data_IF_293486070677
#
_entry.id   IF_293486070677
#
_cell.length_a   1.000
_cell.length_b   1.000
_cell.length_c   1.000
_cell.angle_alpha   90.00
_cell.angle_beta   90.00
_cell.angle_gamma   90.00
#
_symmetry.space_group_name_H-M   'P 1'
#
loop_
_entity.id
_entity.type
_entity.pdbx_description
1 polymer ?
#
# COMPACT_ATOMS: atom_id res chain seq x y z
N UNK A 1 -42.09 0.33 59.17
CA UNK A 1 -42.00 1.26 58.10
C UNK A 1 -42.86 1.19 57.43
N UNK A 2 -43.51 2.04 56.75
CA UNK A 2 -44.22 1.72 55.02
C UNK A 2 -44.20 2.77 54.30
N UNK A 3 -43.96 2.91 53.16
CA UNK A 3 -44.28 3.97 52.32
C UNK A 3 -43.62 3.37 50.96
N UNK A 4 -44.15 3.22 49.65
CA UNK A 4 -43.45 2.83 48.08
C UNK A 4 -43.50 4.40 47.35
N UNK A 5 -42.91 4.44 46.88
CA UNK A 5 -42.78 5.81 45.83
C UNK A 5 -42.23 5.28 44.39
N UNK A 6 -43.13 4.92 43.59
CA UNK A 6 -42.45 4.79 42.20
C UNK A 6 -41.99 5.89 41.49
N UNK A 7 -41.12 5.76 40.38
CA UNK A 7 -41.82 6.39 39.39
C UNK A 7 -40.31 6.38 38.45
N UNK A 8 -39.58 6.17 37.70
CA UNK A 8 -40.61 6.32 36.14
C UNK A 8 -39.08 5.67 35.16
N UNK A 9 -40.19 4.79 34.36
CA UNK A 9 -39.50 4.73 32.51
C UNK A 9 -39.47 5.75 31.96
N UNK A 10 -38.51 5.92 31.44
CA UNK A 10 -38.57 6.47 29.67
C UNK A 10 -37.53 5.31 28.81
N UNK A 11 -38.45 4.78 28.35
CA UNK A 11 -37.88 3.73 27.15
C UNK A 11 -38.64 5.09 26.04
N UNK A 12 -37.82 5.27 25.20
CA UNK A 12 -38.26 6.06 23.90
C UNK A 12 -36.74 5.75 22.65
N UNK A 13 -36.95 4.96 21.91
CA UNK A 13 -38.07 4.28 20.67
C UNK A 13 -37.43 5.75 19.69
N UNK A 14 -36.95 4.98 18.56
CA UNK A 14 -37.41 5.64 16.98
C UNK A 14 -36.18 4.64 16.30
N UNK A 15 -36.89 3.16 15.68
CA UNK A 15 -37.03 2.78 14.32
C UNK A 15 -37.53 3.16 13.32
N UNK A 16 -37.54 3.58 12.38
CA UNK A 16 -37.33 4.15 11.03
C UNK A 16 -36.11 3.62 9.83
N UNK A 17 -36.23 2.60 9.74
CA UNK A 17 -36.62 1.88 7.89
C UNK A 17 -36.30 2.99 6.86
N UNK A 18 -35.22 2.96 6.28
CA UNK A 18 -35.81 3.32 4.64
C UNK A 18 -34.83 2.43 3.82
N UNK A 19 -35.32 0.96 3.55
CA UNK A 19 -34.99 0.12 2.07
C UNK A 19 -35.71 0.55 1.10
N UNK A 20 -35.18 0.52 -0.21
CA UNK A 20 -35.65 0.15 -1.54
C UNK A 20 -35.43 1.59 -2.09
N UNK A 21 -34.32 1.98 -2.88
CA UNK A 21 -34.17 1.80 -4.52
C UNK A 21 -33.13 1.01 -5.44
N UNK A 22 -33.75 0.02 -6.10
CA UNK A 22 -32.77 -0.50 -6.95
C UNK A 22 -33.14 0.05 -8.18
N UNK A 23 -33.06 0.85 -9.11
CA UNK A 23 -32.69 1.09 -10.58
C UNK A 23 -31.51 2.03 -10.64
N UNK A 24 -30.58 2.20 -11.32
CA UNK A 24 -30.39 1.22 -12.73
C UNK A 24 -29.67 2.37 -13.46
N UNK A 25 -28.80 2.20 -14.07
CA UNK A 25 -27.94 3.15 -15.01
C UNK A 25 -27.56 4.45 -15.17
N UNK A 26 -25.91 4.31 -14.42
CA UNK A 26 -25.01 5.87 -14.57
C UNK A 26 -23.75 4.82 -14.76
N UNK A 27 -23.36 5.05 -15.71
CA UNK A 27 -22.60 5.26 -16.23
C UNK A 27 -21.67 6.70 -16.28
N UNK A 28 -20.72 7.33 -15.60
CA UNK A 28 -20.26 9.06 -15.69
C UNK A 28 -19.71 9.32 -14.87
N UNK A 29 -19.13 10.31 -14.04
CA UNK A 29 -17.81 9.93 -14.91
C UNK A 29 -16.84 10.67 -13.76
N UNK A 30 -15.78 10.24 -13.05
CA UNK A 30 -14.40 10.83 -12.49
C UNK A 30 -13.53 10.52 -13.47
N UNK A 31 -13.16 10.53 -14.76
CA UNK A 31 -11.91 10.72 -15.75
C UNK A 31 -11.67 12.31 -15.22
N UNK A 32 -10.16 12.56 -14.19
CA UNK A 32 -9.75 13.50 -13.67
C UNK A 32 -9.30 13.27 -12.36
N UNK A 33 -9.16 12.09 -11.60
CA UNK A 33 -8.74 11.71 -10.73
C UNK A 33 -6.82 12.24 -10.91
N UNK A 34 -6.18 12.81 -10.08
CA UNK A 34 -4.78 12.78 -9.74
C UNK A 34 -4.47 11.41 -9.57
N UNK A 35 -3.46 10.99 -10.66
CA UNK A 35 -3.52 9.49 -10.74
C UNK A 35 -2.18 9.77 -9.60
N UNK A 36 -2.70 8.42 -8.73
CA UNK A 36 -1.52 8.07 -7.47
C UNK A 36 -0.01 8.03 -8.32
N UNK A 37 1.05 8.13 -7.71
CA UNK A 37 2.25 7.20 -8.03
C UNK A 37 2.34 5.69 -8.12
N UNK A 38 1.62 5.17 -7.61
CA UNK A 38 1.21 3.99 -8.13
C UNK A 38 0.52 3.66 -9.31
N UNK A 39 -0.63 4.44 -10.16
CA UNK A 39 -1.07 4.15 -11.24
C UNK A 39 -0.02 4.16 -12.11
N UNK A 40 0.58 5.54 -12.45
CA UNK A 40 2.25 5.92 -12.92
C UNK A 40 2.84 4.39 -13.63
N UNK A 41 2.96 4.44 -12.16
CA UNK A 41 4.07 2.94 -12.22
C UNK A 41 3.77 1.77 -12.72
N UNK A 42 2.28 1.49 -12.40
CA UNK A 42 1.79 0.41 -13.06
C UNK A 42 1.33 0.53 -14.84
N UNK A 43 1.42 1.42 -14.68
CA UNK A 43 1.02 1.91 -16.37
C UNK A 43 2.36 2.15 -17.21
N UNK A 44 3.46 2.31 -16.60
CA UNK A 44 4.14 2.22 -17.36
C UNK A 44 5.15 0.57 -17.40
N UNK A 45 4.88 -0.15 -16.12
CA UNK A 45 5.14 -1.34 -16.20
C UNK A 45 4.73 -2.18 -17.38
N UNK A 46 3.53 -1.45 -18.15
CA UNK A 46 2.23 -2.37 -18.47
C UNK A 46 2.93 -2.13 -19.67
N UNK A 47 3.49 -1.07 -20.24
CA UNK A 47 3.93 -0.24 -21.17
C UNK A 47 4.71 -0.66 -21.97
N UNK A 48 6.27 -1.52 -20.66
CA UNK A 48 7.63 -1.88 -20.78
C UNK A 48 7.50 -3.03 -20.61
N UNK A 49 7.08 -3.45 -19.85
CA UNK A 49 6.52 -4.76 -19.21
C UNK A 49 6.89 -4.78 -17.91
N UNK A 50 8.01 -3.82 -17.96
CA UNK A 50 8.62 -3.96 -16.18
C UNK A 50 9.11 -2.36 -15.96
N UNK A 51 9.20 -1.75 -14.85
CA UNK A 51 9.69 -0.37 -14.98
C UNK A 51 10.55 -0.01 -13.62
N UNK A 52 11.53 0.45 -14.08
CA UNK A 52 13.18 0.27 -12.86
C UNK A 52 12.78 1.43 -11.82
N UNK A 53 12.08 0.60 -10.27
CA UNK A 53 11.77 1.25 -8.84
C UNK A 53 13.11 0.94 -8.20
N UNK A 54 12.70 2.61 -7.50
CA UNK A 54 13.24 2.11 -5.79
C UNK A 54 12.36 1.95 -4.43
N UNK A 55 12.57 1.39 -4.12
CA UNK A 55 11.80 0.84 -3.12
C UNK A 55 12.05 1.22 -1.62
N UNK A 56 11.64 1.97 -0.58
CA UNK A 56 12.32 2.35 0.37
C UNK A 56 11.37 1.93 1.61
N UNK A 57 12.24 1.28 2.50
CA UNK A 57 11.37 0.64 3.44
C UNK A 57 11.02 1.03 5.14
N UNK A 58 9.96 0.59 5.63
CA UNK A 58 9.88 1.63 6.57
C UNK A 58 10.58 0.80 7.70
N UNK A 59 11.62 0.95 8.68
CA UNK A 59 12.22 0.65 9.54
C UNK A 59 12.36 1.45 10.82
N UNK A 60 12.60 1.08 11.68
CA UNK A 60 12.63 1.37 13.41
C UNK A 60 13.98 2.51 13.38
N UNK A 61 14.53 3.66 13.92
CA UNK A 61 15.42 4.31 13.56
C UNK A 61 16.79 3.58 13.90
N UNK A 62 16.46 3.04 15.53
CA UNK A 62 17.58 1.93 15.96
C UNK A 62 18.11 1.17 15.00
N UNK A 63 17.43 0.34 14.07
CA UNK A 63 17.43 -0.58 13.00
C UNK A 63 18.17 0.06 11.71
N UNK A 64 18.27 1.29 11.36
CA UNK A 64 18.52 1.68 10.16
C UNK A 64 20.01 1.86 10.12
N UNK A 65 20.68 1.65 10.86
CA UNK A 65 22.39 1.52 11.02
C UNK A 65 22.65 0.14 11.06
N UNK A 66 22.00 -0.67 11.11
CA UNK A 66 22.42 -2.28 11.76
C UNK A 66 22.38 -2.63 9.50
N UNK A 67 23.76 -2.83 9.15
CA UNK A 67 23.53 -3.48 8.09
C UNK A 67 22.72 -4.83 8.05
N UNK A 68 22.63 -5.53 8.60
CA UNK A 68 22.23 -6.88 8.81
C UNK A 68 20.98 -7.02 8.58
N UNK A 69 20.24 -5.89 9.96
CA UNK A 69 19.00 -6.01 10.09
C UNK A 69 18.63 -5.39 9.05
N UNK A 70 19.09 -4.28 8.40
CA UNK A 70 19.01 -4.00 6.89
C UNK A 70 18.39 -4.56 5.96
N UNK A 71 19.13 -5.66 5.52
CA UNK A 71 19.31 -6.84 4.64
C UNK A 71 18.37 -7.78 5.17
N UNK A 72 18.15 -8.07 6.07
CA UNK A 72 17.17 -8.92 6.81
C UNK A 72 15.53 -8.41 5.94
N UNK A 73 15.66 -7.04 6.40
CA UNK A 73 14.46 -6.06 5.69
C UNK A 73 14.04 -6.11 4.47
N UNK A 74 15.26 -6.18 3.73
CA UNK A 74 14.93 -6.47 2.19
C UNK A 74 14.91 -7.82 1.88
N UNK A 75 15.15 -8.50 2.07
CA UNK A 75 15.09 -9.84 1.97
C UNK A 75 13.77 -10.54 2.23
N UNK A 76 12.92 -9.92 3.64
CA UNK A 76 11.81 -10.41 3.78
C UNK A 76 10.39 -9.35 2.53
N UNK A 77 10.91 -8.28 2.46
CA UNK A 77 9.93 -7.59 1.63
C UNK A 77 10.21 -8.41 -0.10
N UNK A 78 11.67 -8.49 -0.46
CA UNK A 78 11.83 -9.14 -1.87
C UNK A 78 10.72 -10.39 -1.53
N UNK A 79 10.95 -11.34 -0.34
CA UNK A 79 9.96 -12.81 -0.62
C UNK A 79 8.97 -12.49 -0.90
N UNK A 80 7.97 -11.73 -0.06
CA UNK A 80 6.33 -11.40 0.00
C UNK A 80 6.13 -11.10 -1.58
N UNK A 81 6.83 -9.70 -2.25
CA UNK A 81 6.45 -9.50 -3.28
C UNK A 81 6.72 -10.29 -4.74
N UNK A 82 7.91 -10.60 -4.11
CA UNK A 82 8.65 -11.90 -5.62
C UNK A 82 8.92 -13.05 -5.07
N UNK A 83 8.93 -13.30 -4.19
CA UNK A 83 8.95 -15.15 -4.07
C UNK A 83 10.64 -15.35 -4.29
N UNK A 84 11.40 -14.98 -3.99
CA UNK A 84 12.88 -14.69 -4.47
C UNK A 84 13.65 -13.66 -3.80
N UNK A 85 15.15 -13.87 -3.38
CA UNK A 85 15.89 -12.48 -3.05
C UNK A 85 16.86 -12.41 -4.00
N UNK A 86 17.16 -13.00 -5.14
CA UNK A 86 18.19 -12.57 -5.97
C UNK A 86 17.62 -12.79 -7.57
N UNK A 87 17.65 -11.26 -7.70
CA UNK A 87 17.19 -10.68 -9.04
C UNK A 87 18.43 -9.89 -9.55
N UNK A 88 18.60 -10.31 -10.97
CA UNK A 88 20.08 -9.90 -11.62
C UNK A 88 20.41 -8.53 -11.87
N UNK A 89 19.24 -7.61 -11.79
CA UNK A 89 18.77 -5.88 -11.50
C UNK A 89 18.84 -5.68 -10.19
N UNK A 90 18.57 -6.58 -9.54
CA UNK A 90 18.19 -5.54 -8.14
C UNK A 90 19.78 -5.01 -7.62
N UNK A 91 19.91 -3.99 -7.00
CA UNK A 91 20.71 -2.89 -6.53
C UNK A 91 20.01 -3.40 -4.96
N UNK A 92 21.30 -3.49 -4.17
CA UNK A 92 20.70 -2.77 -2.34
C UNK A 92 21.48 -2.09 -2.15
N UNK A 93 21.05 -1.19 -1.45
CA UNK A 93 21.95 -0.19 -0.02
C UNK A 93 21.52 -0.19 1.13
N UNK A 94 22.33 -0.31 1.81
CA UNK A 94 22.72 -0.39 3.30
C UNK A 94 22.95 0.79 3.84
N UNK A 95 23.42 2.09 3.27
CA UNK A 95 23.39 3.14 4.06
C UNK A 95 21.86 3.86 4.04
N UNK A 96 21.10 3.81 3.33
CA UNK A 96 19.68 3.51 3.36
C UNK A 96 18.77 2.50 3.35
N UNK A 97 17.82 2.33 4.25
CA UNK A 97 16.93 0.79 4.02
C UNK A 97 16.39 0.93 2.75
N UNK A 98 17.06 0.77 1.65
CA UNK A 98 16.35 0.94 0.59
C UNK A 98 17.04 -0.29 -0.88
N UNK A 99 16.05 -0.56 -2.37
CA UNK A 99 16.67 -1.66 -2.78
C UNK A 99 15.99 -1.06 -4.41
N UNK A 100 16.59 -1.33 -4.93
CA UNK A 100 16.22 -1.01 -6.49
C UNK A 100 16.10 -2.02 -7.26
N UNK A 101 15.46 -2.30 -8.30
CA UNK A 101 14.89 -3.13 -9.78
C UNK A 101 13.88 -2.58 -10.61
N UNK A 102 13.84 -3.69 -11.52
CA UNK A 102 12.69 -3.67 -12.48
C UNK A 102 11.72 -4.95 -11.99
N UNK A 103 10.41 -4.20 -11.66
CA UNK A 103 8.91 -4.65 -11.28
C UNK A 103 7.89 -4.39 -12.72
N UNK A 104 7.37 -5.87 -12.30
CA UNK A 104 6.85 -5.86 -13.05
C UNK A 104 4.74 -5.09 -12.33
N UNK A 105 3.85 -5.13 -13.35
CA UNK A 105 2.67 -4.42 -12.77
C UNK A 105 2.02 -5.13 -11.72
N UNK A 106 2.36 -6.58 -11.21
CA UNK A 106 1.39 -7.04 -10.24
C UNK A 106 2.24 -7.16 -9.35
N UNK A 107 4.20 -6.90 -9.02
CA UNK A 107 4.78 -6.93 -7.92
C UNK A 107 4.98 -5.40 -7.74
N UNK A 108 4.63 -4.11 -8.53
CA UNK A 108 4.68 -3.06 -8.13
C UNK A 108 3.13 -2.96 -6.98
N UNK A 109 1.90 -3.65 -7.37
CA UNK A 109 0.72 -3.87 -6.90
C UNK A 109 1.13 -4.32 -5.30
N UNK A 110 1.42 -5.85 -5.24
CA UNK A 110 1.95 -6.43 -3.94
C UNK A 110 2.99 -5.27 -3.20
N UNK A 111 4.02 -4.14 -3.65
CA UNK A 111 5.07 -3.58 -3.05
C UNK A 111 4.58 -2.52 -2.29
N UNK A 112 3.12 -2.22 -2.73
CA UNK A 112 2.27 -0.73 -2.50
C UNK A 112 1.18 -1.57 -1.31
N UNK A 113 1.04 -2.52 -1.20
CA UNK A 113 0.16 -3.14 -0.39
C UNK A 113 0.82 -3.60 1.20
N UNK A 114 2.52 -4.00 1.05
CA UNK A 114 3.66 -4.32 1.80
C UNK A 114 3.33 -3.50 3.17
N UNK A 115 3.02 -3.88 4.42
CA UNK A 115 3.27 -2.89 5.04
C UNK A 115 4.48 -2.31 5.58
N UNK A 116 5.68 -3.21 5.25
CA UNK A 116 7.03 -2.32 5.75
C UNK A 116 7.46 -1.79 4.69
N UNK A 117 7.10 -1.28 3.94
CA UNK A 117 7.49 -0.27 2.56
C UNK A 117 6.75 1.40 2.59
N UNK A 118 7.92 2.11 2.56
CA UNK A 118 7.75 3.44 2.99
C UNK A 118 6.76 4.20 1.71
N UNK A 119 7.87 3.85 0.74
CA UNK A 119 7.41 4.33 -1.13
C UNK A 119 8.14 3.42 -1.71
N UNK A 120 7.64 3.38 -2.95
CA UNK A 120 7.80 3.16 -4.18
C UNK A 120 7.72 4.09 -4.92
N UNK A 121 9.20 4.34 -5.86
CA UNK A 121 8.87 5.57 -6.77
C UNK A 121 10.00 4.82 -8.01
N UNK A 122 9.94 5.78 -9.38
CA UNK A 122 10.83 5.08 -10.49
C UNK A 122 12.01 5.85 -9.97
N UNK A 123 13.43 5.12 -10.15
CA UNK A 123 14.54 4.82 -10.24
C UNK A 123 14.95 5.79 -11.22
N UNK A 124 14.40 7.51 -10.91
CA UNK A 124 15.43 8.37 -11.77
C UNK A 124 17.00 8.42 -12.23
N UNK A 125 17.94 7.54 -11.63
CA UNK A 125 18.96 7.60 -12.03
C UNK A 125 19.50 6.27 -13.08
N UNK A 126 18.16 5.78 -13.12
CA UNK A 126 18.24 5.00 -14.75
C UNK A 126 17.84 5.81 -16.21
N UNK A 127 18.20 5.97 -16.50
CA UNK A 127 18.62 6.49 -18.11
C UNK A 127 17.70 6.02 -18.13
N UNK A 128 16.08 6.27 -19.49
CA UNK A 128 15.52 5.29 -20.33
C UNK A 128 16.76 4.65 -21.10
N UNK A 129 15.98 3.29 -21.50
CA UNK A 129 16.62 2.48 -22.40
C UNK A 129 15.72 3.05 -23.79
#
# INVERSE_FOLDING_TARGET
MATSTTRRHVLALAAAILATTTIGGGAMAADGGVRGPKDILIREAQRWGTVRIIVILRMAEADKTDEAKIRSAQDAVLMRAFGRTDMPDLRRHTLIPSFALDAKPDEIERLFADPDVAIVQVDGMAAPN
#
